data_IF_597482218130
#
_entry.id   IF_597482218130
#
_cell.length_a   1.000
_cell.length_b   1.000
_cell.length_c   1.000
_cell.angle_alpha   90.00
_cell.angle_beta   90.00
_cell.angle_gamma   90.00
#
_symmetry.space_group_name_H-M   'P 1'
#
loop_
_entity.id
_entity.type
_entity.pdbx_description
1 polymer ?
#
# COMPACT_ATOMS: atom_id res chain seq x y z
N UNK A 1 -15.14 2.39 -15.25
CA UNK A 1 -14.74 2.99 -14.23
C UNK A 1 -14.87 1.72 -12.89
N UNK A 2 -13.75 1.96 -12.13
CA UNK A 2 -13.06 1.56 -10.96
C UNK A 2 -14.42 1.75 -9.55
N UNK A 3 -15.17 1.04 -9.44
CA UNK A 3 -16.11 1.55 -8.71
C UNK A 3 -15.81 1.12 -6.93
N UNK A 4 -15.98 2.40 -6.48
CA UNK A 4 -15.02 2.34 -4.61
C UNK A 4 -15.95 2.26 -3.73
N UNK A 5 -16.40 1.92 -2.75
CA UNK A 5 -17.41 2.13 -1.70
C UNK A 5 -16.70 2.62 -1.14
N UNK A 6 -17.95 3.97 -0.42
CA UNK A 6 -17.90 4.79 1.23
C UNK A 6 -16.87 6.02 0.74
N UNK A 7 -16.58 5.83 -0.40
CA UNK A 7 -15.41 7.56 -0.97
C UNK A 7 -15.88 8.68 0.00
N UNK A 8 -17.22 8.97 0.19
CA UNK A 8 -17.83 10.26 0.59
C UNK A 8 -17.27 10.16 2.65
N UNK A 9 -17.21 9.21 2.66
CA UNK A 9 -16.78 8.94 4.66
C UNK A 9 -15.18 9.73 4.77
N UNK A 10 -14.57 9.33 3.50
CA UNK A 10 -12.90 10.15 3.65
C UNK A 10 -12.80 11.28 2.99
N UNK A 11 -14.82 11.96 2.34
CA UNK A 11 -14.25 13.44 1.50
C UNK A 11 -14.05 13.70 0.25
N UNK A 12 -14.00 12.41 -0.45
CA UNK A 12 -14.31 12.40 -2.04
C UNK A 12 -14.90 11.84 -2.31
N UNK A 13 -15.89 12.91 -3.21
CA UNK A 13 -16.90 12.99 -3.96
C UNK A 13 -17.11 11.78 -5.58
N UNK A 14 -18.44 11.46 -5.66
CA UNK A 14 -18.15 11.13 -7.37
C UNK A 14 -17.49 11.86 -8.04
N UNK A 15 -17.94 13.29 -8.48
CA UNK A 15 -16.92 14.18 -9.42
C UNK A 15 -15.83 13.71 -8.79
N UNK A 16 -15.21 14.39 -7.59
CA UNK A 16 -13.67 13.62 -7.64
C UNK A 16 -13.03 12.69 -7.96
N UNK A 17 -13.78 11.89 -7.78
CA UNK A 17 -12.96 10.71 -8.03
C UNK A 17 -13.47 10.25 -9.65
N UNK A 18 -14.72 10.40 -10.28
CA UNK A 18 -14.44 10.69 -11.82
C UNK A 18 -13.26 11.30 -12.55
N UNK A 19 -12.95 12.71 -11.98
CA UNK A 19 -11.89 13.45 -12.22
C UNK A 19 -10.29 12.86 -11.91
N UNK A 20 -10.27 12.32 -11.06
CA UNK A 20 -8.45 11.93 -10.75
C UNK A 20 -8.30 10.34 -10.99
N UNK A 21 -9.99 9.61 -11.53
CA UNK A 21 -9.51 8.43 -12.04
C UNK A 21 -9.33 8.63 -13.68
N UNK A 22 -10.06 9.77 -14.36
CA UNK A 22 -9.63 10.14 -15.92
C UNK A 22 -7.85 10.26 -15.26
N UNK A 23 -7.98 11.39 -14.79
CA UNK A 23 -6.09 12.04 -14.60
C UNK A 23 -5.39 11.10 -14.34
N UNK A 24 -5.40 9.53 -13.56
CA UNK A 24 -4.98 8.75 -13.88
C UNK A 24 -4.79 7.72 -14.84
N UNK A 25 -5.92 7.60 -15.55
CA UNK A 25 -5.73 7.00 -17.15
C UNK A 25 -4.90 7.55 -17.84
N UNK A 26 -4.69 9.45 -18.03
CA UNK A 26 -3.82 10.50 -18.60
C UNK A 26 -2.52 10.04 -18.11
N UNK A 27 -2.19 9.23 -16.98
CA UNK A 27 -0.78 9.20 -16.54
C UNK A 27 -0.52 10.55 -16.02
N UNK A 28 -1.74 11.59 -15.65
CA UNK A 28 -1.27 12.83 -14.93
C UNK A 28 -1.08 12.96 -13.26
N UNK A 29 -0.22 11.75 -13.07
CA UNK A 29 0.34 11.30 -11.58
C UNK A 29 0.98 12.47 -10.69
N UNK A 30 1.53 13.53 -11.29
CA UNK A 30 1.81 14.73 -10.90
C UNK A 30 0.89 16.02 -10.57
N UNK A 31 0.04 15.54 -11.34
CA UNK A 31 -1.00 16.78 -10.64
C UNK A 31 -1.19 16.53 -9.14
N UNK A 32 -1.77 17.77 -8.60
CA UNK A 32 -1.78 18.17 -7.43
C UNK A 32 -3.25 17.67 -6.74
N UNK A 33 -4.48 17.27 -7.45
CA UNK A 33 -5.67 17.05 -7.54
C UNK A 33 -5.82 15.49 -6.92
N UNK A 34 -4.71 14.87 -7.99
CA UNK A 34 -5.00 13.39 -8.11
C UNK A 34 -4.27 12.76 -6.59
N UNK A 35 -2.78 13.77 -6.28
CA UNK A 35 -1.75 13.59 -5.14
C UNK A 35 -2.80 13.63 -4.40
N UNK A 36 -3.49 15.09 -4.00
CA UNK A 36 -4.01 15.34 -2.68
C UNK A 36 -4.89 14.40 -2.13
N UNK A 37 -6.28 13.26 -3.77
CA UNK A 37 -6.80 12.24 -3.12
C UNK A 37 -6.02 11.01 -2.62
N UNK A 38 -4.90 10.77 -3.49
CA UNK A 38 -3.65 9.79 -2.87
C UNK A 38 -3.20 10.21 -1.52
N UNK A 39 -3.12 11.24 -1.08
CA UNK A 39 -2.76 11.84 -0.09
C UNK A 39 -3.64 11.19 1.50
N UNK A 40 -5.31 11.69 0.48
CA UNK A 40 -6.18 11.83 1.89
C UNK A 40 -6.65 10.09 1.98
N UNK A 41 -6.51 9.56 0.82
CA UNK A 41 -6.40 7.81 0.47
C UNK A 41 -5.45 7.34 1.66
N UNK A 42 -4.45 7.60 1.55
CA UNK A 42 -3.32 6.77 2.31
C UNK A 42 -3.58 7.08 4.24
N UNK A 43 -3.78 8.80 4.35
CA UNK A 43 -3.74 8.91 5.71
C UNK A 43 -5.38 8.40 6.02
N UNK A 44 -6.52 8.02 5.77
CA UNK A 44 -7.57 7.15 5.89
C UNK A 44 -7.27 5.48 5.82
N UNK A 45 -6.04 4.92 5.31
CA UNK A 45 -5.51 3.77 5.00
C UNK A 45 -6.53 3.00 3.67
N UNK A 46 -6.88 3.84 3.01
CA UNK A 46 -7.72 3.63 1.96
C UNK A 46 -7.08 3.00 0.45
N UNK A 47 -6.07 1.94 1.25
CA UNK A 47 -5.38 1.26 0.49
C UNK A 47 -6.13 0.40 -1.06
N UNK A 48 -7.44 0.71 -1.25
CA UNK A 48 -8.40 0.36 -2.74
C UNK A 48 -7.71 1.48 -3.18
N UNK A 49 -7.98 2.95 -3.06
CA UNK A 49 -7.93 4.05 -3.74
C UNK A 49 -6.68 4.19 -3.92
N UNK A 50 -5.89 3.73 -3.71
CA UNK A 50 -4.05 4.41 -3.82
C UNK A 50 -3.84 2.83 -4.83
N UNK A 51 -4.28 1.90 -4.98
CA UNK A 51 -4.35 0.43 -5.76
C UNK A 51 -5.27 0.46 -7.11
N UNK A 52 -6.42 1.48 -7.26
CA UNK A 52 -7.00 1.73 -8.17
C UNK A 52 -6.34 2.64 -9.22
N UNK A 53 -6.23 3.88 -8.56
CA UNK A 53 -5.47 4.75 -9.30
C UNK A 53 -3.79 4.58 -10.07
N UNK A 54 -3.19 3.28 -9.08
CA UNK A 54 -2.28 2.92 -9.79
C UNK A 54 -2.32 2.02 -11.11
N UNK A 55 -3.51 1.01 -10.35
CA UNK A 55 -4.03 0.34 -12.14
C UNK A 55 -4.68 1.08 -13.39
N UNK A 56 -5.35 2.35 -12.78
CA UNK A 56 -5.50 3.11 -13.81
C UNK A 56 -4.62 3.97 -14.72
N UNK A 57 -3.68 4.25 -13.91
CA UNK A 57 -2.40 4.75 -14.86
C UNK A 57 -1.27 4.07 -15.40
N UNK A 58 -1.35 2.31 -14.61
CA UNK A 58 -0.56 1.54 -15.23
C UNK A 58 1.32 1.59 -14.61
N UNK A 59 1.20 2.28 -13.23
CA UNK A 59 2.45 2.58 -12.87
C UNK A 59 2.23 2.19 -11.38
N UNK A 60 3.57 1.75 -10.85
CA UNK A 60 3.47 1.54 -9.72
C UNK A 60 3.67 2.90 -8.68
N UNK A 61 2.89 2.52 -7.60
CA UNK A 61 3.14 3.51 -6.50
C UNK A 61 3.71 3.10 -5.06
N UNK A 62 4.53 4.38 -4.53
CA UNK A 62 4.90 4.16 -3.05
C UNK A 62 4.43 4.75 -2.22
N UNK A 63 3.94 4.17 -1.15
CA UNK A 63 3.44 5.38 0.26
C UNK A 63 4.33 4.68 0.75
N UNK A 64 5.07 5.86 2.11
CA UNK A 64 6.01 5.85 3.29
C UNK A 64 5.07 6.27 4.17
N UNK A 65 4.84 6.34 5.63
CA UNK A 65 4.08 6.77 6.80
C UNK A 65 5.32 6.80 7.54
N UNK A 66 6.29 8.22 8.16
CA UNK A 66 7.23 7.79 8.87
C UNK A 66 6.38 8.26 10.61
N UNK A 67 7.69 8.06 11.64
CA UNK A 67 7.49 8.03 13.09
C UNK A 67 6.15 9.35 13.03
N UNK A 68 6.16 10.48 12.50
CA UNK A 68 5.46 11.75 12.61
C UNK A 68 4.29 11.81 12.26
N UNK A 69 3.87 10.61 11.14
CA UNK A 69 2.55 10.54 10.15
C UNK A 69 2.61 11.28 9.07
N UNK A 70 4.26 11.52 8.27
CA UNK A 70 4.44 12.40 7.66
C UNK A 70 3.71 11.60 6.32
N UNK A 71 3.52 11.77 5.29
CA UNK A 71 2.98 10.89 4.35
C UNK A 71 3.59 11.41 2.77
N UNK A 72 4.97 10.28 2.93
CA UNK A 72 5.35 10.13 1.63
C UNK A 72 5.30 9.50 -0.06
N UNK A 73 4.94 10.32 -1.27
CA UNK A 73 4.38 9.48 -1.76
C UNK A 73 5.34 9.36 -3.41
N UNK A 74 5.49 8.43 -3.68
CA UNK A 74 6.56 8.06 -5.44
C UNK A 74 5.99 7.41 -6.49
N UNK A 75 5.86 7.56 -7.47
CA UNK A 75 5.13 7.36 -8.55
C UNK A 75 6.57 6.00 -9.36
N UNK A 76 6.69 5.31 -9.10
CA UNK A 76 7.10 4.66 -10.44
C UNK A 76 6.81 3.48 -11.41
N UNK A 77 7.97 3.27 -12.82
CA UNK A 77 7.76 1.85 -13.70
C UNK A 77 7.99 0.64 -12.96
N UNK A 78 6.70 0.35 -13.69
CA UNK A 78 6.76 -1.44 -13.30
C UNK A 78 7.77 -2.07 -12.96
N UNK A 79 8.11 -2.91 -11.60
CA UNK A 79 9.21 -3.21 -11.04
C UNK A 79 10.11 -2.83 -10.27
N UNK A 80 10.16 -1.80 -10.44
CA UNK A 80 11.47 -0.08 -9.66
C UNK A 80 10.69 0.16 -8.75
N UNK A 81 9.68 0.16 -7.92
CA UNK A 81 10.02 1.19 -6.69
C UNK A 81 10.46 0.22 -5.18
N UNK A 82 11.74 0.84 -5.22
CA UNK A 82 12.23 0.78 -3.72
C UNK A 82 11.97 1.84 -2.86
N UNK A 83 12.24 1.32 -1.66
CA UNK A 83 12.05 2.31 -0.23
C UNK A 83 13.00 2.87 -1.06
N UNK A 84 12.50 4.79 -1.06
CA UNK A 84 13.30 5.73 -0.61
C UNK A 84 12.79 7.23 -0.23
N UNK A 85 13.42 6.60 1.69
CA UNK A 85 12.63 7.51 2.39
C UNK A 85 13.02 9.62 1.83
N UNK A 86 11.88 10.34 1.63
CA UNK A 86 12.88 11.35 1.21
C UNK A 86 13.64 12.29 2.76
N UNK A 87 14.12 13.34 1.99
CA UNK A 87 14.74 13.73 2.77
C UNK A 87 13.97 14.79 4.04
N UNK A 88 14.65 13.93 5.02
CA UNK A 88 13.52 14.83 6.41
C UNK A 88 12.88 13.71 7.04
N UNK A 89 12.37 12.76 6.64
CA UNK A 89 11.58 11.71 7.19
C UNK A 89 11.91 11.09 8.54
N UNK A 90 11.28 10.67 9.60
CA UNK A 90 11.85 10.28 10.78
C UNK A 90 11.21 8.45 11.06
N UNK A 91 12.49 8.34 11.15
CA UNK A 91 12.26 6.92 11.29
C UNK A 91 12.32 6.27 12.98
N UNK A 92 11.73 4.95 13.66
CA UNK A 92 11.56 4.17 12.46
C UNK A 92 10.04 4.25 11.80
N UNK A 93 9.87 4.22 10.48
CA UNK A 93 8.77 4.18 9.49
C UNK A 93 7.80 3.48 10.53
N UNK A 94 6.67 3.80 10.03
CA UNK A 94 5.44 2.90 10.64
C UNK A 94 4.64 2.18 9.84
N UNK A 95 4.71 2.82 8.37
CA UNK A 95 4.03 1.67 7.27
C UNK A 95 5.29 2.35 5.69
N UNK A 96 5.10 1.72 5.02
CA UNK A 96 5.38 1.31 3.56
C UNK A 96 4.37 0.40 2.92
N UNK A 97 4.11 1.21 1.98
CA UNK A 97 2.64 0.29 0.92
C UNK A 97 3.52 0.33 -0.46
N UNK A 98 3.34 -0.48 -1.69
CA UNK A 98 3.66 0.01 -2.81
C UNK A 98 2.26 -1.20 -3.54
N UNK A 99 2.39 -0.77 -4.86
CA UNK A 99 1.27 -1.69 -5.47
C UNK A 99 2.23 -2.28 -6.67
N UNK A 100 1.27 -3.48 -7.28
CA UNK A 100 1.47 -4.13 -8.51
C UNK A 100 0.38 -3.77 -9.59
N UNK A 101 0.25 -2.83 -9.99
CA UNK A 101 -0.59 -2.93 -10.97
C UNK A 101 -0.80 -3.97 -11.78
N UNK A 102 -2.62 -4.70 -11.78
CA UNK A 102 -2.84 -5.59 -12.67
C UNK A 102 -2.31 -7.31 -12.04
N UNK A 103 -0.94 -7.10 -11.32
CA UNK A 103 -0.46 -8.46 -10.73
C UNK A 103 -0.84 -8.83 -9.04
N UNK A 104 -0.50 -10.03 -8.89
CA UNK A 104 -0.60 -10.69 -8.05
C UNK A 104 -0.06 -9.70 -6.66
N UNK A 105 -0.63 -9.33 -5.25
CA UNK A 105 0.07 -9.10 -4.20
C UNK A 105 1.43 -9.99 -3.87
N UNK A 106 2.72 -9.70 -3.68
CA UNK A 106 3.39 -10.85 -3.88
C UNK A 106 4.80 -10.56 -3.09
N UNK A 107 5.77 -10.67 -2.86
CA UNK A 107 6.85 -9.75 -2.48
C UNK A 107 7.85 -10.53 -3.66
N UNK A 108 8.39 -9.71 -4.27
CA UNK A 108 9.16 -9.65 -5.38
C UNK A 108 10.68 -9.66 -5.18
N UNK A 109 11.79 -9.92 -5.96
CA UNK A 109 13.16 -9.85 -5.43
C UNK A 109 13.71 -8.68 -5.24
N UNK A 110 13.52 -7.59 -5.55
CA UNK A 110 13.03 -5.82 -5.26
C UNK A 110 12.49 -5.60 -3.85
N UNK A 111 11.76 -6.35 -3.56
CA UNK A 111 10.73 -5.77 -2.46
C UNK A 111 11.55 -6.60 -1.13
N UNK A 112 11.88 -7.84 -1.23
CA UNK A 112 12.37 -8.98 0.04
C UNK A 112 13.85 -8.03 -0.10
N UNK A 113 14.78 -7.95 -0.94
CA UNK A 113 15.97 -6.37 -0.86
C UNK A 113 15.80 -5.26 -0.27
N UNK A 114 14.78 -4.79 -0.59
CA UNK A 114 14.04 -3.38 0.38
C UNK A 114 13.75 -3.82 1.99
N UNK A 115 12.90 -4.82 1.96
CA UNK A 115 12.57 -5.52 3.09
C UNK A 115 13.74 -6.02 4.01
N UNK A 116 15.21 -6.39 3.69
CA UNK A 116 16.28 -7.09 4.44
C UNK A 116 16.74 -5.37 4.97
N UNK A 117 16.92 -4.18 4.59
CA UNK A 117 17.44 -3.25 4.65
C UNK A 117 16.40 -2.92 5.57
N UNK A 118 15.21 -2.83 5.40
CA UNK A 118 13.97 -2.06 6.45
C UNK A 118 14.39 -2.55 7.57
N UNK A 119 14.70 -3.69 8.14
CA UNK A 119 14.97 -4.03 9.76
C UNK A 119 15.13 -2.85 10.46
N UNK A 120 14.54 -3.10 11.90
CA UNK A 120 14.91 -2.26 12.93
C UNK A 120 14.61 -0.60 12.62
N UNK A 121 13.83 -0.69 11.20
CA UNK A 121 13.47 0.86 10.87
C UNK A 121 12.04 0.98 10.06
N UNK A 122 10.97 0.01 9.16
CA UNK A 122 10.14 -0.29 9.31
C UNK A 122 9.14 -1.09 9.44
N UNK A 123 8.08 -0.60 10.45
CA UNK A 123 7.08 -1.62 11.05
C UNK A 123 6.35 -2.59 10.81
N UNK A 124 6.19 -2.44 9.46
CA UNK A 124 4.54 -2.88 8.64
C UNK A 124 5.18 -2.62 6.99
N UNK A 125 5.22 -3.33 6.28
CA UNK A 125 5.08 -3.27 4.72
C UNK A 125 3.70 -4.10 4.15
N UNK A 126 3.59 -3.63 3.42
CA UNK A 126 2.32 -4.12 2.26
C UNK A 126 2.69 -4.06 1.10
N UNK A 127 1.93 -4.63 0.42
CA UNK A 127 1.65 -4.81 -1.12
C UNK A 127 0.70 -5.15 -1.80
N UNK A 128 0.02 -3.94 -2.74
CA UNK A 128 -1.36 -3.95 -3.30
C UNK A 128 -1.17 -4.67 -4.50
N UNK A 129 -1.98 -5.61 -4.65
CA UNK A 129 -2.64 -6.36 -6.07
C UNK A 129 -3.75 -6.93 -6.09
N UNK A 130 -3.78 -8.03 -7.25
CA UNK A 130 -5.12 -8.79 -7.42
C UNK A 130 -4.88 -10.05 -6.97
N UNK A 131 -5.60 -10.83 -5.92
CA UNK A 131 -7.04 -10.23 -5.78
C UNK A 131 -7.18 -9.37 -3.97
N UNK A 132 -5.56 -8.57 -4.01
CA UNK A 132 -5.98 -8.02 -2.18
C UNK A 132 -4.62 -7.80 -1.95
N UNK A 133 -4.17 -7.60 -1.06
CA UNK A 133 -3.23 -7.49 -0.08
C UNK A 133 -2.44 -7.96 0.49
N UNK A 134 -1.60 -8.12 0.36
CA UNK A 134 -0.08 -8.85 1.02
C UNK A 134 0.42 -7.97 2.44
N UNK A 135 0.48 -8.17 3.66
CA UNK A 135 0.83 -7.59 4.51
C UNK A 135 2.14 -8.15 5.22
N UNK A 136 3.54 -7.40 5.77
CA UNK A 136 4.18 -7.92 6.01
C UNK A 136 4.88 -7.14 7.84
N UNK A 137 5.17 -7.70 8.57
CA UNK A 137 5.15 -7.00 9.92
C UNK A 137 6.85 -7.34 10.46
N UNK A 138 7.74 -6.24 10.82
CA UNK A 138 8.12 -6.61 11.01
C UNK A 138 9.02 -7.40 12.80
N UNK A 139 9.12 -8.01 13.03
CA UNK A 139 9.67 -8.28 14.29
C UNK A 139 10.20 -7.53 15.52
N UNK A 140 11.54 -7.35 14.69
CA UNK A 140 12.87 -6.38 15.37
C UNK A 140 11.83 -4.96 16.40
N UNK A 141 10.78 -4.83 15.59
CA UNK A 141 9.97 -3.33 15.95
C UNK A 141 8.92 -4.06 17.09
N UNK A 142 7.81 -4.59 15.89
CA UNK A 142 6.67 -5.01 16.89
C UNK A 142 6.89 -6.79 17.06
N UNK A 143 7.15 -6.90 18.02
CA UNK A 143 8.02 -8.38 18.19
C UNK A 143 6.27 -9.52 17.93
N UNK A 144 6.24 -10.43 17.44
CA UNK A 144 4.80 -11.54 17.43
C UNK A 144 5.45 -12.97 17.49
N UNK A 145 4.82 -13.96 17.43
CA UNK A 145 4.65 -15.33 17.68
C UNK A 145 5.94 -15.64 17.11
N UNK A 146 6.20 -16.70 17.38
CA UNK A 146 7.49 -17.93 16.76
C UNK A 146 5.98 -18.49 15.55
N UNK A 147 5.03 -18.60 15.95
CA UNK A 147 4.27 -19.48 15.32
C UNK A 147 3.89 -19.24 13.62
N UNK A 148 4.12 -17.48 13.75
CA UNK A 148 3.49 -16.40 12.58
C UNK A 148 4.64 -16.91 11.25
N UNK A 149 4.36 -17.76 10.51
CA UNK A 149 5.26 -17.49 9.18
C UNK A 149 6.42 -16.62 8.83
N UNK A 150 7.29 -16.85 7.99
CA UNK A 150 8.57 -15.48 8.24
C UNK A 150 8.86 -16.11 6.15
N UNK A 151 9.00 -14.73 6.18
CA UNK A 151 9.31 -14.61 4.46
C UNK A 151 10.18 -15.71 4.08
N UNK A 152 11.27 -15.45 4.92
CA UNK A 152 12.91 -16.73 4.91
C UNK A 152 12.90 -17.44 5.90
N UNK A 153 13.45 -18.86 5.94
CA UNK A 153 13.46 -19.68 7.09
C UNK A 153 14.53 -18.85 8.05
N UNK A 154 15.54 -17.99 7.48
CA UNK A 154 17.30 -17.48 8.01
C UNK A 154 17.38 -15.80 7.36
N UNK A 155 18.49 -15.37 8.14
CA UNK A 155 18.42 -13.88 7.61
C UNK A 155 18.26 -12.65 7.81
N UNK A 156 17.95 -11.63 7.54
CA UNK A 156 17.46 -10.83 7.31
C UNK A 156 15.91 -10.88 7.52
N UNK A 157 15.34 -11.70 6.36
CA UNK A 157 13.87 -11.69 5.63
C UNK A 157 13.25 -12.54 6.79
N UNK A 158 13.95 -13.48 7.84
CA UNK A 158 13.40 -14.05 8.76
C UNK A 158 12.94 -12.98 9.97
N UNK A 159 12.77 -11.70 9.44
CA UNK A 159 12.71 -10.43 10.83
C UNK A 159 10.97 -10.22 10.93
N UNK A 160 10.57 -10.76 9.52
CA UNK A 160 9.36 -10.46 8.61
C UNK A 160 8.03 -11.17 8.58
N UNK A 161 6.94 -11.00 8.78
CA UNK A 161 6.01 -11.92 8.65
C UNK A 161 5.64 -12.23 7.61
N UNK A 162 5.20 -13.37 6.98
CA UNK A 162 4.63 -13.83 5.65
C UNK A 162 3.14 -14.25 6.50
N UNK A 163 2.55 -13.26 6.28
CA UNK A 163 0.96 -13.32 6.09
C UNK A 163 0.36 -13.15 4.66
N UNK A 164 -1.11 -14.12 4.51
CA UNK A 164 -1.15 -14.73 3.80
C UNK A 164 -1.65 -13.17 2.65
N UNK A 165 -2.54 -13.38 1.44
CA UNK A 165 -3.21 -12.13 1.07
C UNK A 165 -4.31 -11.94 1.33
N UNK A 166 -5.24 -10.91 1.86
CA UNK A 166 -5.90 -10.50 2.40
C UNK A 166 -6.98 -10.16 1.11
N UNK A 167 -7.87 -10.85 0.70
CA UNK A 167 -8.91 -10.44 -0.59
C UNK A 167 -9.11 -8.86 -0.47
N UNK A 168 -9.94 -8.25 -1.84
CA UNK A 168 -10.16 -6.84 -1.20
C UNK A 168 -11.63 -7.03 -0.90
N UNK A 169 -12.36 -8.01 -0.96
CA UNK A 169 -13.56 -8.36 -0.48
C UNK A 169 -13.44 -8.49 0.92
N UNK A 170 -12.95 -10.03 1.72
CA UNK A 170 -12.56 -10.05 3.00
C UNK A 170 -11.98 -8.17 3.93
N UNK A 171 -10.93 -7.72 2.69
CA UNK A 171 -10.54 -6.34 3.37
C UNK A 171 -11.04 -5.31 3.36
N UNK A 172 -12.57 -4.96 2.97
CA UNK A 172 -13.93 -4.62 2.26
C UNK A 172 -14.57 -4.91 4.12
N UNK A 173 -15.11 -5.33 4.03
CA UNK A 173 -15.59 -6.29 5.42
C UNK A 173 -15.17 -6.32 6.47
N UNK A 174 -13.81 -6.05 6.71
CA UNK A 174 -12.86 -5.50 7.95
C UNK A 174 -12.57 -4.59 7.91
N UNK A 175 -12.40 -3.71 7.46
CA UNK A 175 -11.69 -2.36 7.16
C UNK A 175 -13.02 -1.01 7.23
N UNK A 176 -14.03 -1.61 5.85
CA UNK A 176 -14.91 -0.30 5.86
C UNK A 176 -16.47 -1.38 6.50
N UNK A 177 -16.41 -2.14 7.06
CA UNK A 177 -17.56 -2.91 7.66
C UNK A 177 -18.63 -3.13 6.32
N UNK A 178 -18.42 -3.18 4.89
CA UNK A 178 -19.07 -3.99 3.72
C UNK A 178 -19.26 -5.47 4.41
N UNK A 179 -20.74 -5.16 4.99
CA UNK A 179 -21.29 -6.98 4.88
C UNK A 179 -21.25 -7.65 3.36
N UNK A 180 -21.20 -8.63 2.84
CA UNK A 180 -21.02 -9.59 2.29
C UNK A 180 -22.64 -9.23 1.19
N UNK A 181 -22.13 -8.54 0.04
CA UNK A 181 -23.62 -7.88 -0.61
C UNK A 181 -23.51 -9.56 -1.70
N UNK A 182 -24.66 -10.17 -1.18
CA UNK A 182 -24.88 -11.57 -1.15
C UNK A 182 -24.99 -11.42 -2.74
N UNK A 183 -24.45 -12.24 -3.33
CA UNK A 183 -24.96 -12.40 -5.01
C UNK A 183 -26.39 -12.92 -5.40
#
# INVERSE_FOLDING_TARGET
MIGIPALDEIGIDEETWSQVAYMAEQRQVSDDELLKVQHTAAKNGRWDVVYALSVLAGLETSVLIDAEDVISIDWGTSGHVQLSPPVGCKAPFKLWVHTHPGFAAYWSGTDTRSLSFGIGIIEQAMVLGSPGVKTSRNATILPFDKKVNRISPSGPLHQWSDEDVLSWDDWYVKEIGVGEVNA
#
